data_IF_888162746675
#
_entry.id   IF_888162746675
#
_cell.length_a   1.000
_cell.length_b   1.000
_cell.length_c   1.000
_cell.angle_alpha   90.00
_cell.angle_beta   90.00
_cell.angle_gamma   90.00
#
_symmetry.space_group_name_H-M   'P 1'
#
loop_
_entity.id
_entity.type
_entity.pdbx_description
1 polymer ?
#
# COMPACT_ATOMS: atom_id res chain seq x y z
N UNK A 1 -1.59 -2.17 10.14
CA UNK A 1 -1.50 -3.44 9.60
C UNK A 1 -2.67 -4.21 8.77
N UNK A 2 -3.37 -3.34 9.59
CA UNK A 2 -5.02 -3.71 8.65
C UNK A 2 -4.97 -3.54 6.95
N UNK A 3 -4.64 -3.04 6.21
CA UNK A 3 -4.50 -2.85 4.90
C UNK A 3 -3.32 -3.89 4.16
N UNK A 4 -2.11 -4.90 5.14
CA UNK A 4 -1.38 -5.85 4.53
C UNK A 4 -2.36 -6.94 4.83
N UNK A 5 -3.05 -7.10 5.77
CA UNK A 5 -3.92 -8.14 5.84
C UNK A 5 -5.27 -8.52 5.35
N UNK A 6 -5.58 -6.94 4.83
CA UNK A 6 -6.36 -6.99 4.22
C UNK A 6 -6.39 -7.74 2.40
N UNK A 7 -5.08 -7.15 2.22
CA UNK A 7 -4.36 -7.56 1.02
C UNK A 7 -4.23 -8.83 0.87
N UNK A 8 -3.82 -9.44 2.21
CA UNK A 8 -3.23 -11.08 1.99
C UNK A 8 -4.76 -11.71 1.78
N UNK A 9 -5.75 -11.28 2.30
CA UNK A 9 -7.16 -12.44 2.52
C UNK A 9 -7.62 -12.27 0.87
N UNK A 10 -6.99 -10.86 0.19
CA UNK A 10 -7.76 -11.39 -0.85
C UNK A 10 -6.68 -11.70 -2.22
N UNK A 11 -5.58 -11.98 -2.05
CA UNK A 11 -4.25 -12.65 -2.99
C UNK A 11 -4.64 -11.69 -3.89
N UNK A 12 -4.49 -10.36 -4.16
CA UNK A 12 -4.81 -9.58 -5.88
C UNK A 12 -3.31 -9.76 -6.53
N UNK A 13 -2.69 -9.22 -7.54
CA UNK A 13 -1.70 -9.22 -8.28
C UNK A 13 -0.95 -7.98 -7.80
N UNK A 14 -1.60 -6.64 -7.19
CA UNK A 14 -1.10 -5.81 -7.29
C UNK A 14 -1.47 -4.65 -6.29
N UNK A 15 -1.18 -4.06 -5.04
CA UNK A 15 -1.77 -3.38 -4.25
C UNK A 15 -1.11 -1.72 -4.50
N UNK A 16 -2.21 -0.98 -4.50
CA UNK A 16 -2.45 0.76 -4.47
C UNK A 16 -2.52 1.71 -3.13
N UNK A 17 -2.01 1.60 -2.04
CA UNK A 17 -2.27 2.49 -1.43
C UNK A 17 -2.90 3.87 -1.25
N UNK A 18 -4.18 4.57 -0.95
CA UNK A 18 -4.16 5.79 -1.21
C UNK A 18 -4.78 6.33 0.30
N UNK A 19 -5.29 7.75 0.04
CA UNK A 19 -5.91 8.39 1.36
C UNK A 19 -4.09 8.44 2.49
N UNK A 20 -3.18 8.09 2.36
CA UNK A 20 -2.20 8.21 3.33
C UNK A 20 -1.66 9.79 3.24
N UNK A 21 -1.96 10.19 2.54
CA UNK A 21 -0.77 11.66 2.08
C UNK A 21 -2.41 12.95 2.07
N UNK A 22 -3.38 12.70 2.50
CA UNK A 22 -4.50 13.72 1.72
C UNK A 22 -5.00 14.34 3.16
N UNK A 23 -4.87 13.66 4.06
CA UNK A 23 -5.23 14.91 5.49
C UNK A 23 -4.26 14.56 6.45
N UNK A 24 -3.96 15.53 7.25
CA UNK A 24 -2.80 15.50 7.96
C UNK A 24 -3.32 14.72 9.23
N UNK A 25 -4.38 14.03 9.62
CA UNK A 25 -5.03 13.20 10.41
C UNK A 25 -4.28 11.90 10.31
N UNK A 26 -3.46 11.86 9.41
CA UNK A 26 -2.87 9.96 8.92
C UNK A 26 -1.47 10.48 9.60
N UNK A 27 -1.29 10.11 10.78
CA UNK A 27 0.22 9.79 10.88
C UNK A 27 1.13 8.77 10.69
N UNK A 28 0.29 7.79 9.79
CA UNK A 28 1.43 6.67 8.77
C UNK A 28 1.02 6.93 7.61
N UNK A 29 2.12 7.29 7.10
CA UNK A 29 2.58 7.02 5.79
C UNK A 29 2.43 5.57 5.20
N UNK A 30 2.78 5.48 3.62
CA UNK A 30 2.82 4.56 2.78
C UNK A 30 4.02 3.67 3.83
N UNK A 31 5.02 4.28 4.27
CA UNK A 31 5.91 3.51 4.89
C UNK A 31 6.00 2.10 5.74
N UNK A 32 4.61 2.41 6.63
CA UNK A 32 3.87 1.33 7.21
C UNK A 32 3.94 0.31 6.49
N UNK A 33 3.41 0.17 5.43
CA UNK A 33 2.45 -0.77 4.58
C UNK A 33 3.48 -1.16 3.86
N UNK A 34 4.78 -0.46 3.21
CA UNK A 34 5.95 -0.85 2.33
C UNK A 34 6.55 -1.96 3.58
N UNK A 35 7.00 -1.27 4.88
CA UNK A 35 7.76 -2.33 5.59
C UNK A 35 7.08 -3.67 5.82
N UNK A 36 5.73 -3.58 6.25
CA UNK A 36 5.01 -5.09 6.54
C UNK A 36 4.99 -6.08 5.32
N UNK A 37 5.21 -4.92 4.03
CA UNK A 37 5.59 -6.05 2.60
C UNK A 37 6.67 -6.91 2.89
N UNK A 38 7.62 -5.77 3.01
CA UNK A 38 8.57 -6.36 2.98
C UNK A 38 9.55 -7.59 3.85
N UNK A 39 8.40 -7.37 5.34
CA UNK A 39 8.79 -8.37 6.26
C UNK A 39 7.88 -9.76 5.68
N UNK A 40 7.09 -9.28 4.93
CA UNK A 40 6.20 -10.55 4.85
C UNK A 40 6.12 -11.47 3.10
N UNK A 41 6.67 -10.35 2.64
CA UNK A 41 7.54 -11.09 1.31
C UNK A 41 6.54 -11.78 0.41
N UNK A 42 5.05 -11.16 0.86
CA UNK A 42 3.67 -11.45 -0.33
C UNK A 42 4.14 -11.52 -1.62
N UNK A 43 3.14 -12.70 -2.54
CA UNK A 43 3.09 -12.69 -3.75
C UNK A 43 2.15 -11.98 -4.50
N UNK A 44 1.68 -10.35 -3.85
CA UNK A 44 1.42 -9.58 -4.63
C UNK A 44 2.53 -8.58 -4.53
N UNK A 45 2.35 -7.44 -5.85
CA UNK A 45 3.54 -6.27 -5.85
C UNK A 45 2.53 -5.00 -4.93
N UNK A 46 3.39 -4.36 -4.65
CA UNK A 46 3.35 -3.51 -4.13
C UNK A 46 3.47 -1.96 -4.60
N UNK A 47 2.81 -1.31 -5.14
CA UNK A 47 2.78 -0.15 -6.14
C UNK A 47 2.46 1.81 -5.16
N UNK A 48 3.83 2.22 -5.14
CA UNK A 48 3.66 3.48 -4.19
C UNK A 48 4.01 4.94 -5.05
N UNK A 49 2.75 5.11 -6.12
CA UNK A 49 3.46 6.15 -7.24
C UNK A 49 3.67 7.61 -6.13
N UNK A 50 4.25 8.15 -6.94
CA UNK A 50 4.18 9.89 -6.81
C UNK A 50 2.68 10.53 -6.97
N UNK A 51 2.65 11.52 -6.04
CA UNK A 51 1.46 12.29 -6.28
C UNK A 51 1.12 12.71 -7.41
N UNK A 52 -0.31 12.53 -8.25
CA UNK A 52 -0.47 12.77 -9.42
C UNK A 52 0.15 11.91 -10.47
N UNK A 53 0.99 11.25 -10.03
CA UNK A 53 1.58 9.89 -11.00
C UNK A 53 -0.19 8.93 -12.04
N UNK A 54 -0.15 8.99 -13.40
CA UNK A 54 -1.19 7.89 -13.73
C UNK A 54 -0.81 6.26 -13.89
N UNK A 55 -1.65 5.63 -13.37
CA UNK A 55 -2.08 4.06 -13.49
C UNK A 55 -1.87 3.92 -14.65
N UNK A 56 -1.59 2.98 -15.25
CA UNK A 56 -1.70 2.14 -16.59
C UNK A 56 -1.81 0.49 -15.66
N UNK A 57 -3.09 0.32 -15.84
CA UNK A 57 -4.04 -1.15 -15.10
C UNK A 57 -4.02 -2.52 -16.63
#
# INVERSE_FOLDING_TARGET
>A
MQAADFAARLAPKAVMPVHHSTYALYQEGPEALRAAHAATAPGWKLWLPSEGARAAL
#
